data_IF_317941046799
#
_entry.id   IF_317941046799
#
_cell.length_a   1.000
_cell.length_b   1.000
_cell.length_c   1.000
_cell.angle_alpha   90.00
_cell.angle_beta   90.00
_cell.angle_gamma   90.00
#
_symmetry.space_group_name_H-M   'P 1'
#
loop_
_entity.id
_entity.type
_entity.pdbx_description
1 polymer ?
#
# COMPACT_ATOMS: atom_id res chain seq x y z
N UNK A 1 -40.91 -56.13 -3.23
CA UNK A 1 -41.02 -54.35 -2.71
C UNK A 1 -39.63 -54.13 -2.06
N UNK A 2 -38.59 -53.45 -2.98
CA UNK A 2 -37.54 -53.38 -2.00
C UNK A 2 -37.30 -51.72 -2.62
N UNK A 3 -37.09 -50.77 -1.52
CA UNK A 3 -36.72 -49.64 -1.28
C UNK A 3 -35.03 -49.29 -0.96
N UNK A 4 -34.28 -48.96 -1.54
CA UNK A 4 -33.19 -47.97 -1.72
C UNK A 4 -32.81 -47.27 -0.31
N UNK A 5 -32.27 -46.57 -0.04
CA UNK A 5 -32.03 -45.84 0.53
C UNK A 5 -31.08 -44.76 -0.15
N UNK A 6 -31.45 -43.68 -0.30
CA UNK A 6 -30.87 -42.34 -1.26
C UNK A 6 -29.04 -41.62 0.03
N UNK A 7 -28.42 -41.91 -1.09
CA UNK A 7 -27.18 -41.27 -1.00
C UNK A 7 -27.16 -40.26 -0.92
N UNK A 8 -27.36 -38.86 -0.38
CA UNK A 8 -27.61 -37.44 -1.50
C UNK A 8 -26.94 -36.40 -0.34
N UNK A 9 -26.49 -36.30 1.00
CA UNK A 9 -26.50 -35.47 1.92
C UNK A 9 -25.05 -34.72 2.48
N UNK A 10 -24.19 -35.91 1.89
CA UNK A 10 -22.60 -35.33 2.86
C UNK A 10 -22.05 -34.42 1.51
N UNK A 11 -21.67 -35.08 0.75
CA UNK A 11 -21.27 -33.93 -0.68
C UNK A 11 -21.19 -32.90 -0.66
N UNK A 12 -22.56 -32.30 -0.40
CA UNK A 12 -22.28 -30.94 0.11
C UNK A 12 -21.84 -30.04 0.84
N UNK A 13 -21.94 -30.74 1.46
CA UNK A 13 -21.13 -29.85 2.98
C UNK A 13 -19.47 -29.86 2.98
N UNK A 14 -19.07 -31.01 2.48
CA UNK A 14 -17.62 -30.70 2.27
C UNK A 14 -17.20 -29.98 0.71
N UNK A 15 -17.97 -29.84 0.05
CA UNK A 15 -17.67 -29.32 -1.40
C UNK A 15 -17.96 -27.69 -1.14
N UNK A 16 -18.93 -27.77 -0.17
CA UNK A 16 -19.15 -25.79 0.37
C UNK A 16 -17.96 -25.39 1.28
N UNK A 17 -17.67 -26.06 1.93
CA UNK A 17 -16.34 -26.10 3.15
C UNK A 17 -14.99 -25.72 2.35
N UNK A 18 -15.06 -26.70 1.15
CA UNK A 18 -13.82 -27.12 0.57
C UNK A 18 -14.12 -25.16 -0.31
N UNK A 19 -15.30 -25.05 -0.96
CA UNK A 19 -15.21 -23.22 -1.73
C UNK A 19 -14.98 -22.61 -0.47
N UNK A 20 -15.61 -22.57 0.53
CA UNK A 20 -15.12 -21.73 1.07
C UNK A 20 -13.97 -21.46 1.90
N UNK A 21 -13.27 -22.71 2.16
CA UNK A 21 -11.72 -22.65 2.63
C UNK A 21 -10.65 -22.03 0.79
N UNK A 22 -11.54 -22.04 -0.47
CA UNK A 22 -10.68 -21.67 -1.57
C UNK A 22 -11.24 -20.74 -1.70
N UNK A 23 -12.20 -19.79 -0.98
CA UNK A 23 -12.79 -18.11 -1.25
C UNK A 23 -11.96 -17.77 -0.23
N UNK A 24 -11.60 -18.18 1.03
CA UNK A 24 -10.62 -17.80 2.44
C UNK A 24 -9.72 -17.59 1.65
N UNK A 25 -8.67 -19.06 1.00
CA UNK A 25 -7.25 -18.84 0.51
C UNK A 25 -7.22 -18.01 -0.20
N UNK A 26 -8.45 -17.60 -1.78
CA UNK A 26 -8.37 -16.52 -2.60
C UNK A 26 -8.03 -15.00 -2.14
N UNK A 27 -8.39 -14.74 -1.26
CA UNK A 27 -8.71 -13.45 0.13
C UNK A 27 -7.25 -13.51 0.84
N UNK A 28 -6.25 -14.83 0.98
CA UNK A 28 -5.27 -14.19 1.70
C UNK A 28 -4.61 -13.96 0.82
N UNK A 29 -3.82 -12.44 0.87
CA UNK A 29 -2.87 -11.79 -0.08
C UNK A 29 -1.75 -12.60 0.15
N UNK A 30 -0.75 -12.37 -0.87
CA UNK A 30 0.38 -12.87 -0.55
C UNK A 30 1.61 -12.20 0.43
N UNK A 31 1.46 -10.55 0.78
CA UNK A 31 1.80 -10.03 1.74
C UNK A 31 1.01 -10.44 3.23
N UNK A 32 1.78 -10.58 4.27
CA UNK A 32 0.80 -10.73 4.88
C UNK A 32 1.83 -10.46 6.35
N UNK A 33 0.73 -10.03 7.40
CA UNK A 33 2.05 -9.85 8.95
C UNK A 33 0.89 -10.68 9.98
N UNK A 34 1.81 -11.50 10.34
CA UNK A 34 0.87 -12.85 11.98
C UNK A 34 2.06 -11.78 12.87
N UNK A 35 0.66 -11.92 14.42
CA UNK A 35 1.59 -11.48 15.53
C UNK A 35 2.40 -10.31 15.68
N UNK A 36 2.32 -9.19 14.59
CA UNK A 36 3.49 -8.59 14.28
C UNK A 36 3.82 -7.68 15.68
N UNK A 37 4.85 -7.64 16.52
CA UNK A 37 5.29 -7.34 17.09
C UNK A 37 6.62 -5.98 16.74
N UNK A 38 6.90 -4.81 16.95
CA UNK A 38 7.33 -3.76 16.31
C UNK A 38 8.33 -2.66 17.50
N UNK A 39 9.30 -3.14 17.43
CA UNK A 39 9.87 -2.08 18.47
C UNK A 39 11.03 -1.30 17.83
N UNK A 40 11.11 0.06 18.66
CA UNK A 40 12.45 0.70 18.27
C UNK A 40 13.31 0.73 19.93
N UNK A 41 14.76 0.16 20.14
CA UNK A 41 15.33 -0.21 21.48
C UNK A 41 14.21 -0.62 22.25
N UNK A 42 13.89 -0.39 23.61
CA UNK A 42 12.70 -0.53 24.21
C UNK A 42 11.17 -0.60 24.44
N UNK A 43 10.98 0.32 23.21
CA UNK A 43 9.74 1.25 22.80
C UNK A 43 8.96 0.26 22.31
N UNK A 44 7.85 -0.67 22.86
CA UNK A 44 7.05 -1.35 21.81
C UNK A 44 6.06 0.08 20.49
N UNK A 45 6.17 -0.46 19.28
CA UNK A 45 5.49 0.77 18.57
C UNK A 45 4.35 0.29 18.09
N UNK A 46 4.23 -1.63 17.73
CA UNK A 46 2.88 -2.14 17.31
C UNK A 46 2.86 -3.10 17.74
N UNK A 47 2.15 -3.98 18.08
CA UNK A 47 1.74 -5.11 19.77
C UNK A 47 0.89 -5.85 18.83
N UNK A 48 1.45 -7.18 18.87
CA UNK A 48 0.72 -8.35 17.78
C UNK A 48 -0.25 -8.08 17.02
N UNK A 49 -0.14 -7.49 15.83
CA UNK A 49 -0.80 -7.09 14.66
C UNK A 49 -0.55 -7.87 13.68
N UNK A 50 -2.33 -8.36 13.06
CA UNK A 50 -2.29 -9.47 12.38
C UNK A 50 -2.74 -8.41 10.83
N UNK A 51 -2.35 -8.68 10.23
CA UNK A 51 -2.73 -7.69 8.66
C UNK A 51 -2.67 -8.72 7.32
N UNK A 52 -3.73 -8.95 6.59
CA UNK A 52 -3.65 -9.72 5.17
C UNK A 52 -3.45 -8.31 4.32
N UNK A 53 -3.00 -8.24 2.74
CA UNK A 53 -2.83 -7.15 1.88
C UNK A 53 -3.41 -7.89 0.71
N UNK A 54 -4.72 -7.56 0.86
CA UNK A 54 -5.29 -7.89 -0.79
C UNK A 54 -4.44 -8.06 -1.99
N UNK A 55 -4.48 -9.18 -2.62
CA UNK A 55 -3.74 -8.74 -4.07
C UNK A 55 -4.55 -7.80 -5.13
N UNK A 56 -3.81 -7.26 -5.79
CA UNK A 56 -4.27 -6.38 -7.18
C UNK A 56 -5.19 -5.53 -6.48
N UNK A 57 -4.75 -4.78 -5.22
CA UNK A 57 -5.70 -3.56 -4.68
C UNK A 57 -4.79 -2.21 -3.90
N UNK A 58 -5.21 -1.49 -3.86
CA UNK A 58 -4.85 -0.09 -3.32
C UNK A 58 -5.31 -0.79 -1.28
N UNK A 59 -4.02 -0.74 -0.56
CA UNK A 59 -4.79 -0.61 1.15
C UNK A 59 -3.33 0.22 1.25
N UNK A 60 -4.51 1.36 1.96
CA UNK A 60 -4.29 2.30 2.79
C UNK A 60 -4.51 2.62 3.95
N UNK A 61 -3.17 2.58 4.87
CA UNK A 61 -3.20 2.63 6.24
C UNK A 61 -3.04 3.87 7.17
N UNK A 62 -4.10 4.43 7.82
CA UNK A 62 -4.01 5.59 8.26
C UNK A 62 -4.60 5.27 9.54
N UNK A 63 -4.05 7.05 10.48
CA UNK A 63 -4.22 6.84 11.49
C UNK A 63 -3.25 8.08 12.72
N UNK A 64 -3.82 8.43 13.55
CA UNK A 64 -2.95 9.21 14.00
C UNK A 64 -1.27 9.52 13.39
N UNK A 65 -0.79 10.60 14.05
CA UNK A 65 0.58 10.42 13.92
C UNK A 65 1.23 9.52 15.08
N UNK A 66 2.56 9.03 14.93
CA UNK A 66 3.28 8.03 15.71
C UNK A 66 2.25 6.98 16.42
N UNK A 67 1.20 6.29 15.45
CA UNK A 67 0.50 5.16 16.10
C UNK A 67 1.37 3.78 15.19
N UNK A 68 1.82 4.02 14.38
CA UNK A 68 3.15 2.91 13.99
C UNK A 68 2.87 2.51 12.33
N UNK A 69 2.24 2.98 11.53
CA UNK A 69 2.28 2.94 10.40
C UNK A 69 3.35 2.98 9.35
N UNK A 70 4.45 3.91 9.36
CA UNK A 70 5.27 3.82 8.80
C UNK A 70 6.27 2.80 9.11
N UNK A 71 6.24 2.54 11.00
CA UNK A 71 7.15 1.10 11.24
C UNK A 71 6.38 0.15 10.62
N UNK A 72 4.92 -0.31 10.94
CA UNK A 72 4.81 -1.29 10.03
C UNK A 72 5.11 -1.62 8.26
N UNK A 73 4.56 -0.12 7.75
CA UNK A 73 5.44 -0.20 6.51
C UNK A 73 6.44 -1.17 6.18
N UNK A 74 7.67 0.05 6.99
CA UNK A 74 8.69 -0.81 6.99
C UNK A 74 9.35 -2.20 7.25
N UNK A 75 8.40 -2.33 7.79
CA UNK A 75 8.39 -3.92 8.41
C UNK A 75 7.96 -5.24 7.68
N UNK A 76 6.63 -4.52 7.06
CA UNK A 76 6.28 -5.47 5.18
C UNK A 76 7.50 -4.85 4.29
N UNK A 77 8.38 -4.04 4.56
CA UNK A 77 9.45 -4.20 3.30
C UNK A 77 10.85 -4.70 3.89
N UNK A 78 10.41 -5.33 5.37
CA UNK A 78 12.05 -6.23 5.32
C UNK A 78 12.96 -4.69 5.63
N UNK A 79 12.69 -3.73 6.13
CA UNK A 79 13.41 -2.54 6.80
C UNK A 79 13.43 -2.21 8.13
N UNK A 80 12.79 -2.98 8.80
CA UNK A 80 12.12 -2.92 9.55
C UNK A 80 12.49 -4.60 10.60
N UNK A 81 13.16 -4.76 11.80
CA UNK A 81 13.38 -6.26 12.10
C UNK A 81 12.32 -6.59 12.94
N UNK A 82 11.10 -7.33 13.10
CA UNK A 82 10.30 -7.91 14.09
C UNK A 82 10.86 -8.36 15.44
N UNK A 83 10.79 -7.88 16.42
CA UNK A 83 10.30 -8.31 17.64
C UNK A 83 9.63 -9.40 17.99
N UNK A 84 8.97 -9.59 17.98
CA UNK A 84 8.12 -11.14 17.53
C UNK A 84 6.99 -10.86 16.50
N UNK A 85 6.69 -12.35 16.06
CA UNK A 85 5.56 -12.41 15.25
C UNK A 85 6.89 -12.62 13.74
N UNK A 86 5.77 -12.64 12.67
CA UNK A 86 6.62 -12.24 11.30
C UNK A 86 5.81 -11.63 10.43
N UNK A 87 6.41 -11.47 8.94
CA UNK A 87 5.74 -10.91 8.06
C UNK A 87 6.25 -11.95 6.94
N UNK A 88 5.18 -12.53 6.35
CA UNK A 88 5.42 -13.58 5.36
C UNK A 88 4.85 -13.01 3.71
N UNK A 89 5.83 -13.37 3.12
CA UNK A 89 5.74 -13.19 1.72
C UNK A 89 5.52 -14.53 0.95
N UNK A 90 4.09 -14.96 -0.18
CA UNK A 90 3.81 -16.27 -0.49
C UNK A 90 3.56 -17.21 0.51
N UNK A 91 3.25 -16.74 2.01
CA UNK A 91 3.71 -17.66 3.04
C UNK A 91 4.99 -18.52 3.61
N UNK A 92 5.72 -17.65 3.27
CA UNK A 92 7.13 -17.86 3.22
C UNK A 92 7.75 -16.66 4.08
N UNK A 93 8.26 -16.59 5.47
CA UNK A 93 8.59 -15.45 6.30
C UNK A 93 9.86 -14.98 5.39
N UNK A 94 9.49 -13.51 5.51
CA UNK A 94 10.19 -12.45 4.65
C UNK A 94 11.96 -12.91 5.43
N UNK A 95 12.39 -12.80 6.52
CA UNK A 95 13.90 -13.69 6.87
C UNK A 95 14.53 -14.21 6.47
N UNK A 96 13.48 -15.99 6.14
CA UNK A 96 14.05 -16.51 5.44
C UNK A 96 14.48 -16.18 4.20
N UNK A 97 13.80 -15.43 3.12
CA UNK A 97 13.98 -15.22 1.49
C UNK A 97 15.24 -14.37 1.48
N UNK A 98 16.31 -14.51 0.25
CA UNK A 98 17.36 -13.88 0.13
C UNK A 98 16.85 -12.22 -0.23
N UNK A 99 17.79 -11.54 0.26
CA UNK A 99 17.54 -10.04 0.03
C UNK A 99 17.28 -9.41 -1.20
N UNK A 100 18.19 -10.29 -2.51
CA UNK A 100 17.71 -9.48 -3.52
C UNK A 100 16.06 -10.38 -4.29
N UNK A 101 15.85 -11.08 -3.85
CA UNK A 101 14.60 -12.17 -4.07
C UNK A 101 13.64 -10.97 -3.64
N UNK A 102 13.26 -10.50 -2.15
CA UNK A 102 12.89 -9.89 -1.95
C UNK A 102 12.72 -8.71 -2.60
N UNK A 103 13.57 -7.76 -2.97
CA UNK A 103 13.65 -6.94 -4.02
C UNK A 103 13.17 -6.65 -5.20
N UNK A 104 13.32 -8.04 -5.40
CA UNK A 104 12.42 -8.42 -7.08
C UNK A 104 11.08 -8.57 -7.33
N UNK A 105 10.82 -8.65 -5.50
CA UNK A 105 8.94 -8.70 -5.38
C UNK A 105 8.96 -7.84 -4.63
N UNK A 106 8.78 -6.67 -3.67
CA UNK A 106 8.82 -5.76 -2.87
C UNK A 106 9.59 -4.77 -3.30
N UNK A 107 8.98 -3.45 -4.20
CA UNK A 107 9.22 -1.96 -4.82
C UNK A 107 8.87 -1.16 -3.35
N UNK A 108 9.81 -0.23 -2.85
CA UNK A 108 9.39 0.57 -1.62
C UNK A 108 9.80 1.97 -2.32
N UNK A 109 9.09 2.80 -1.73
CA UNK A 109 9.33 4.16 -1.86
C UNK A 109 9.00 4.75 -0.69
N UNK A 110 10.24 5.28 0.54
CA UNK A 110 10.19 5.89 2.00
C UNK A 110 9.82 7.16 1.96
N UNK A 111 9.60 8.06 3.17
CA UNK A 111 8.81 9.22 3.04
C UNK A 111 9.73 10.13 3.04
N UNK A 112 10.77 10.03 3.09
CA UNK A 112 12.21 10.72 2.39
C UNK A 112 13.62 9.94 1.96
N UNK A 113 12.94 10.10 0.91
CA UNK A 113 13.73 8.98 -0.08
C UNK A 113 15.03 10.31 -0.17
N UNK A 114 16.64 9.87 -0.27
CA UNK A 114 17.70 10.67 -0.30
C UNK A 114 18.24 10.24 -1.89
N UNK A 115 18.94 10.90 -2.93
CA UNK A 115 19.29 11.04 -3.96
C UNK A 115 20.63 11.26 -4.14
N UNK A 116 21.74 10.76 -4.61
CA UNK A 116 22.99 11.18 -4.64
C UNK A 116 22.91 12.83 -5.09
N UNK A 117 24.41 13.52 -4.82
CA UNK A 117 24.13 14.74 -5.69
C UNK A 117 24.61 14.70 -7.01
N UNK A 118 23.82 15.80 -7.50
CA UNK A 118 24.01 15.97 -9.13
C UNK A 118 23.46 14.91 -10.03
N UNK A 119 22.56 13.89 -9.23
CA UNK A 119 22.09 12.48 -10.08
C UNK A 119 21.03 13.05 -11.45
N UNK A 120 21.43 12.57 -12.61
CA UNK A 120 19.88 12.87 -13.55
C UNK A 120 19.09 12.09 -12.79
N UNK A 121 17.73 12.29 -13.86
CA UNK A 121 16.39 11.59 -13.36
C UNK A 121 16.29 10.24 -14.01
N UNK A 122 17.12 10.07 -15.62
CA UNK A 122 17.24 8.62 -15.97
C UNK A 122 18.25 8.07 -15.21
N UNK A 123 19.38 8.69 -14.92
CA UNK A 123 20.32 7.98 -14.12
C UNK A 123 19.66 7.07 -12.43
N UNK A 124 19.18 8.13 -12.28
CA UNK A 124 17.93 8.10 -10.76
C UNK A 124 17.12 6.76 -10.84
N UNK A 125 16.21 7.03 -11.97
CA UNK A 125 15.14 5.56 -12.53
C UNK A 125 15.72 4.42 -12.54
N UNK A 126 17.16 4.54 -13.29
CA UNK A 126 18.37 3.60 -13.99
C UNK A 126 18.53 2.71 -12.40
N UNK A 127 18.21 3.26 -11.55
CA UNK A 127 18.54 2.28 -10.08
C UNK A 127 17.55 1.76 -9.61
N UNK A 128 16.54 1.77 -10.02
CA UNK A 128 15.30 0.24 -9.95
C UNK A 128 15.99 -0.76 -10.02
N UNK A 129 16.44 -0.91 -11.71
CA UNK A 129 17.14 -2.17 -12.44
C UNK A 129 18.15 -2.88 -11.13
N UNK A 130 18.63 -2.48 -10.25
CA UNK A 130 19.63 -3.20 -9.48
C UNK A 130 19.67 -4.73 -8.94
N UNK A 131 18.33 -5.08 -8.30
CA UNK A 131 17.86 -6.01 -8.34
C UNK A 131 17.88 -7.01 -9.00
N UNK A 132 17.98 -6.47 -10.41
CA UNK A 132 17.77 -7.89 -11.79
C UNK A 132 19.04 -7.48 -11.99
N UNK A 133 20.02 -6.60 -11.88
CA UNK A 133 21.44 -6.68 -12.66
C UNK A 133 22.59 -7.98 -11.66
N UNK A 134 23.68 -8.52 -12.88
CA UNK A 134 24.27 -8.95 -11.96
C UNK A 134 25.81 -8.50 -12.12
N UNK A 135 26.69 -8.52 -11.44
CA UNK A 135 28.07 -7.70 -11.47
C UNK A 135 28.42 -7.40 -12.48
N UNK A 136 28.50 -8.67 -13.43
CA UNK A 136 28.96 -9.48 -14.67
C UNK A 136 27.98 -8.66 -15.80
N UNK A 137 26.85 -8.59 -15.73
CA UNK A 137 26.14 -8.40 -16.60
C UNK A 137 26.05 -6.55 -16.78
N UNK A 138 26.12 -6.25 -18.42
CA UNK A 138 25.93 -5.08 -18.94
C UNK A 138 24.85 -4.81 -18.74
N UNK A 139 24.08 -3.58 -18.55
CA UNK A 139 23.10 -2.89 -19.12
C UNK A 139 21.77 -3.47 -20.38
N UNK A 140 20.64 -3.85 -20.16
CA UNK A 140 20.21 -5.39 -21.22
C UNK A 140 18.64 -4.30 -21.69
N UNK A 141 18.37 -4.61 -22.97
CA UNK A 141 17.44 -3.75 -23.49
C UNK A 141 16.29 -3.84 -23.15
N UNK A 142 16.04 -4.94 -21.62
CA UNK A 142 14.65 -5.14 -21.01
C UNK A 142 14.92 -3.94 -19.49
N UNK A 143 16.11 -3.77 -19.81
CA UNK A 143 16.76 -2.97 -18.61
C UNK A 143 16.12 -1.38 -18.75
N UNK A 144 16.74 -1.22 -20.50
CA UNK A 144 16.37 -0.19 -21.07
C UNK A 144 14.65 0.00 -20.90
N UNK A 145 13.92 -0.77 -21.48
CA UNK A 145 12.63 -0.98 -21.52
C UNK A 145 11.70 -0.83 -20.29
N UNK A 146 12.20 -0.89 -19.26
CA UNK A 146 11.79 -0.64 -17.86
C UNK A 146 11.83 0.42 -17.41
N UNK A 147 12.77 0.48 -17.63
CA UNK A 147 12.99 2.51 -17.32
C UNK A 147 12.34 3.72 -17.82
N UNK A 148 12.32 3.30 -19.45
CA UNK A 148 11.64 3.88 -20.32
C UNK A 148 10.24 3.82 -19.86
N UNK A 149 9.59 2.67 -19.66
CA UNK A 149 7.75 2.61 -19.66
C UNK A 149 7.57 2.73 -18.49
N UNK A 150 8.49 2.94 -17.32
CA UNK A 150 8.90 3.87 -15.98
C UNK A 150 8.71 5.33 -15.79
N UNK A 151 9.40 5.66 -17.02
CA UNK A 151 9.34 7.13 -16.75
C UNK A 151 8.01 7.50 -17.83
N UNK A 152 7.89 7.16 -18.64
CA UNK A 152 6.44 7.49 -19.37
C UNK A 152 4.96 7.43 -18.35
N UNK A 153 4.73 6.15 -18.02
CA UNK A 153 4.21 6.21 -16.85
C UNK A 153 3.62 7.35 -16.01
N UNK A 154 4.93 7.49 -15.30
CA UNK A 154 5.21 8.72 -14.34
C UNK A 154 4.77 10.13 -15.20
N UNK A 155 4.78 10.49 -16.36
CA UNK A 155 4.98 11.57 -17.07
C UNK A 155 6.17 12.34 -16.94
N UNK A 156 7.76 11.85 -16.78
CA UNK A 156 8.81 12.27 -16.06
C UNK A 156 9.77 12.37 -17.65
N UNK A 157 9.59 11.81 -18.36
CA UNK A 157 10.75 11.38 -19.77
C UNK A 157 11.03 12.60 -20.15
N UNK A 158 10.26 13.69 -20.11
CA UNK A 158 11.03 15.00 -20.35
C UNK A 158 11.96 15.73 -19.79
N UNK A 159 12.58 15.01 -18.35
CA UNK A 159 12.92 15.19 -17.45
C UNK A 159 14.30 14.59 -17.59
N UNK A 160 14.71 13.60 -18.16
CA UNK A 160 15.58 12.46 -18.01
C UNK A 160 17.05 13.10 -17.80
N UNK A 161 17.71 14.25 -18.65
CA UNK A 161 18.91 14.68 -18.50
C UNK A 161 19.22 15.43 -17.42
N UNK A 162 17.92 16.17 -16.97
CA UNK A 162 17.73 17.15 -15.25
C UNK A 162 18.03 16.57 -14.28
N UNK A 163 18.74 17.17 -13.92
CA UNK A 163 19.17 16.75 -12.03
C UNK A 163 18.09 17.01 -11.45
N UNK A 164 18.07 15.81 -10.96
CA UNK A 164 16.87 15.61 -9.52
C UNK A 164 16.57 16.94 -8.67
N UNK A 165 17.69 17.67 -8.26
CA UNK A 165 17.96 18.61 -7.27
C UNK A 165 17.46 20.00 -7.88
N UNK A 166 17.12 20.03 -9.09
CA UNK A 166 16.20 20.98 -10.16
C UNK A 166 14.60 20.66 -10.00
N UNK A 167 14.18 19.79 -9.51
CA UNK A 167 13.01 19.60 -9.79
C UNK A 167 11.94 19.87 -9.07
N UNK A 168 10.53 20.31 -9.42
CA UNK A 168 9.71 21.07 -8.35
C UNK A 168 9.59 19.42 -7.42
N UNK A 169 8.87 19.48 -6.00
CA UNK A 169 8.45 18.74 -5.39
C UNK A 169 7.44 17.56 -5.67
N UNK A 170 6.61 17.69 -6.33
CA UNK A 170 5.55 16.48 -7.33
C UNK A 170 6.68 16.51 -8.57
N UNK A 171 7.15 16.61 -9.10
CA UNK A 171 8.33 16.10 -10.29
C UNK A 171 9.06 14.85 -9.37
N UNK A 172 9.87 15.34 -8.43
CA UNK A 172 10.81 14.87 -7.89
C UNK A 172 9.80 13.65 -7.11
N UNK A 173 8.97 13.77 -6.57
CA UNK A 173 8.19 12.22 -6.26
C UNK A 173 7.64 11.31 -7.21
N UNK A 174 7.24 12.24 -8.23
CA UNK A 174 6.92 11.03 -9.89
C UNK A 174 7.92 10.57 -9.87
N UNK A 175 9.53 10.92 -9.97
CA UNK A 175 10.77 10.66 -10.61
C UNK A 175 11.24 9.42 -9.46
N UNK A 176 10.83 9.62 -8.09
CA UNK A 176 10.62 8.10 -6.95
C UNK A 176 10.60 7.00 -7.44
N UNK A 177 8.75 7.27 -7.46
CA UNK A 177 7.97 6.38 -8.41
C UNK A 177 8.11 6.09 -9.72
N UNK A 178 8.97 6.72 -10.15
CA UNK A 178 9.26 5.85 -11.27
C UNK A 178 10.00 5.21 -11.45
N UNK A 179 10.89 5.13 -9.81
CA UNK A 179 12.50 4.63 -10.05
C UNK A 179 11.66 3.31 -9.34
N UNK A 180 10.91 3.40 -8.28
CA UNK A 180 9.94 1.71 -7.60
C UNK A 180 9.52 1.04 -8.70
N UNK A 181 9.01 1.70 -9.39
CA UNK A 181 7.97 1.41 -11.14
C UNK A 181 9.58 0.51 -11.90
N UNK A 182 10.00 0.80 -12.01
CA UNK A 182 11.26 0.44 -12.93
C UNK A 182 11.84 -0.99 -11.90
N UNK A 183 11.46 -1.16 -11.33
CA UNK A 183 11.86 -2.30 -10.33
C UNK A 183 10.84 -3.39 -10.94
N UNK A 184 9.93 -3.26 -12.06
CA UNK A 184 8.99 -3.93 -12.30
C UNK A 184 8.56 -5.36 -10.95
N UNK A 185 8.00 -4.57 -9.59
CA UNK A 185 7.58 -5.41 -8.56
C UNK A 185 6.26 -5.79 -8.69
N UNK A 186 5.63 -6.85 -8.14
CA UNK A 186 4.31 -7.34 -7.91
C UNK A 186 3.82 -5.80 -6.82
N UNK A 187 4.40 -6.23 -5.93
CA UNK A 187 4.24 -5.08 -4.98
C UNK A 187 4.76 -3.78 -4.33
N UNK A 188 4.15 -3.09 -4.22
CA UNK A 188 4.35 -1.89 -4.02
C UNK A 188 4.07 -1.14 -2.37
N UNK A 189 5.30 -0.62 -1.98
CA UNK A 189 5.42 -0.13 -0.84
C UNK A 189 4.83 1.52 -0.76
N UNK A 190 4.31 2.50 -0.27
CA UNK A 190 4.59 3.99 -0.38
C UNK A 190 4.32 4.65 1.56
N UNK A 191 5.16 4.96 1.69
CA UNK A 191 5.47 5.69 2.80
C UNK A 191 5.15 7.23 2.80
N UNK A 192 3.93 7.76 2.82
CA UNK A 192 3.51 8.92 2.43
C UNK A 192 4.08 9.81 1.53
N UNK A 193 3.62 8.89 0.16
CA UNK A 193 3.78 9.55 -1.27
C UNK A 193 3.30 10.86 -1.74
N UNK A 194 2.57 11.44 -0.54
CA UNK A 194 1.67 12.92 -0.76
C UNK A 194 2.48 14.24 -0.27
N UNK A 195 3.30 13.31 0.92
CA UNK A 195 3.40 14.65 1.84
C UNK A 195 4.19 15.83 1.08
N UNK A 196 4.60 16.89 1.94
CA UNK A 196 4.94 18.21 0.51
C UNK A 196 4.05 18.47 -0.77
N UNK A 197 3.88 17.78 -1.47
CA UNK A 197 2.79 18.65 -2.30
C UNK A 197 1.77 19.55 -2.09
N UNK A 198 1.42 20.26 -3.33
CA UNK A 198 0.08 21.07 -3.54
C UNK A 198 -0.97 19.76 -3.99
N UNK A 199 -2.35 20.37 -3.53
CA UNK A 199 -3.57 19.16 -3.98
C UNK A 199 -3.48 18.54 -5.25
N UNK A 200 -3.08 19.61 -6.61
CA UNK A 200 -2.91 18.98 -7.52
C UNK A 200 -2.27 18.41 -7.93
N UNK A 201 -0.87 18.18 -7.43
CA UNK A 201 0.32 16.84 -7.37
C UNK A 201 -0.31 15.63 -6.68
N UNK A 202 -1.22 15.68 -5.50
CA UNK A 202 -1.28 15.19 -4.57
C UNK A 202 -2.56 13.89 -5.35
N UNK A 203 -3.46 14.98 -6.33
CA UNK A 203 -4.49 13.65 -6.99
C UNK A 203 -3.80 13.06 -8.16
N UNK A 204 -2.98 13.77 -8.92
CA UNK A 204 -1.83 13.10 -9.94
C UNK A 204 -1.39 11.70 -9.45
N UNK A 205 -0.91 11.85 -8.41
CA UNK A 205 0.51 10.80 -7.09
C UNK A 205 -1.27 9.45 -7.22
N UNK A 206 -2.06 9.90 -6.33
CA UNK A 206 -2.68 8.65 -6.43
C UNK A 206 -3.68 8.47 -7.27
N UNK A 207 -3.82 9.14 -8.15
CA UNK A 207 -4.65 8.45 -9.72
C UNK A 207 -3.56 8.07 -10.18
N UNK A 208 -2.36 7.45 -10.49
CA UNK A 208 -1.05 7.08 -10.39
C UNK A 208 -1.46 5.18 -10.25
N UNK A 209 -1.50 5.96 -8.85
CA UNK A 209 -1.44 4.43 -7.90
C UNK A 209 -2.52 3.83 -8.02
N UNK A 210 -3.42 4.50 -8.02
CA UNK A 210 -4.93 4.06 -9.08
C UNK A 210 -4.82 3.05 -9.94
N UNK A 211 -3.87 3.95 -11.71
CA UNK A 211 -3.55 3.59 -12.39
C UNK A 211 -3.01 2.09 -12.29
N UNK A 212 -1.86 1.82 -11.05
CA UNK A 212 -1.30 0.83 -10.74
C UNK A 212 -1.65 -0.60 -10.89
N UNK A 213 -2.97 -0.37 -9.77
CA UNK A 213 -3.66 -1.79 -9.85
C UNK A 213 -4.80 -2.05 -10.92
N UNK A 214 -4.71 -1.64 -11.38
CA UNK A 214 -5.71 -1.33 -13.41
C UNK A 214 -4.95 -2.99 -13.66
N UNK A 215 -5.91 -4.11 -13.93
CA UNK A 215 -5.13 -4.76 -14.54
C UNK A 215 -5.05 -4.31 -16.15
N UNK A 216 -3.90 -5.12 -16.52
CA UNK A 216 -3.69 -4.94 -17.86
C UNK A 216 -4.50 -5.21 -19.11
N UNK A 217 -4.11 -4.75 -19.88
CA UNK A 217 -4.94 -4.81 -21.46
C UNK A 217 -4.70 -6.49 -22.01
N UNK A 218 -3.85 -6.95 -21.62
CA UNK A 218 -3.26 -8.00 -22.25
C UNK A 218 -4.18 -9.39 -20.99
N UNK A 219 -4.98 -9.18 -19.77
CA UNK A 219 -5.05 -9.70 -18.31
C UNK A 219 -4.24 -10.14 -17.18
N UNK A 220 -3.39 -9.36 -17.33
CA UNK A 220 -2.60 -9.34 -16.44
C UNK A 220 -2.54 -8.24 -14.99
N UNK A 221 -2.69 -9.29 -13.60
CA UNK A 221 -3.43 -8.46 -12.82
C UNK A 221 -2.32 -7.77 -12.44
N UNK A 222 -3.60 -6.10 -12.11
CA UNK A 222 -2.67 -5.15 -11.45
C UNK A 222 -1.35 -4.74 -10.34
N UNK A 223 -0.68 -4.03 -9.80
CA UNK A 223 0.01 -4.32 -9.10
C UNK A 223 -0.44 -4.25 -7.37
N UNK A 224 -0.16 -5.16 -6.35
CA UNK A 224 -0.56 -4.54 -5.10
C UNK A 224 0.14 -3.45 -4.43
N UNK A 225 -0.75 -2.33 -4.10
CA UNK A 225 -0.37 -1.33 -3.54
C UNK A 225 -0.53 -0.91 -1.80
N UNK A 226 0.37 -0.71 -1.01
CA UNK A 226 0.24 -1.04 -0.03
C UNK A 226 0.91 1.09 0.48
N UNK A 227 -0.28 1.36 1.02
CA UNK A 227 0.07 2.98 1.11
C UNK A 227 0.08 3.64 2.79
N UNK A 228 0.59 4.65 3.13
CA UNK A 228 0.14 5.07 4.10
C UNK A 228 -0.12 6.83 3.81
N UNK A 229 -1.21 7.02 4.03
CA UNK A 229 -1.72 8.57 3.90
C UNK A 229 -2.24 9.23 5.51
N UNK A 230 -1.72 10.41 5.32
CA UNK A 230 -2.52 11.26 6.26
C UNK A 230 -4.37 11.74 6.35
N UNK A 231 -4.46 12.15 5.60
CA UNK A 231 -5.80 12.83 4.70
C UNK A 231 -6.59 11.79 4.86
N UNK A 232 -7.74 11.01 5.27
CA UNK A 232 -8.57 10.11 5.67
C UNK A 232 -9.76 10.30 4.28
N UNK A 233 -9.86 11.55 3.63
CA UNK A 233 -10.79 11.64 2.45
C UNK A 233 -10.23 10.98 1.19
N UNK A 234 -8.79 11.38 1.27
CA UNK A 234 -7.91 10.54 0.09
C UNK A 234 -8.02 9.80 0.32
N UNK A 235 -7.44 8.88 1.59
CA UNK A 235 -7.66 7.52 1.48
C UNK A 235 -8.57 6.70 1.20
N UNK A 236 -10.23 7.26 2.05
CA UNK A 236 -11.32 6.96 1.72
C UNK A 236 -11.89 6.69 0.29
N UNK A 237 -11.16 8.24 -1.09
CA UNK A 237 -11.44 8.11 -2.23
C UNK A 237 -10.30 6.61 -2.88
N UNK A 238 -9.25 6.70 -2.86
CA UNK A 238 -8.47 5.48 -3.16
C UNK A 238 -7.70 4.42 -3.06
N UNK A 239 -8.46 4.25 -1.74
CA UNK A 239 -8.27 2.77 -1.31
C UNK A 239 -9.65 1.42 -1.73
N UNK A 240 -8.95 0.40 -1.74
CA UNK A 240 -9.76 -0.52 -2.27
C UNK A 240 -10.18 -1.06 -1.27
N UNK A 241 -8.85 -1.10 0.16
CA UNK A 241 -9.14 -1.71 1.65
C UNK A 241 -8.15 -0.58 2.41
N UNK A 242 -9.37 -0.40 3.28
CA UNK A 242 -8.61 0.68 4.14
C UNK A 242 -8.11 0.35 6.08
N UNK A 243 -7.04 0.36 6.33
CA UNK A 243 -6.39 -0.10 7.21
C UNK A 243 -6.50 0.92 8.75
N UNK A 244 -7.34 1.17 9.22
CA UNK A 244 -7.81 2.31 10.45
C UNK A 244 -6.23 1.95 11.90
N UNK A 245 -5.49 2.56 12.28
CA UNK A 245 -4.70 2.21 13.53
C UNK A 245 -4.78 3.26 14.72
N UNK A 246 -4.46 2.46 15.55
CA UNK A 246 -4.40 3.97 16.64
C UNK A 246 -3.74 3.38 17.64
N UNK A 247 -2.46 3.70 18.42
CA UNK A 247 -1.92 3.21 19.40
C UNK A 247 -0.92 1.78 19.02
N UNK A 248 -0.38 1.31 17.89
CA UNK A 248 0.16 0.23 17.45
C UNK A 248 -0.67 -0.61 17.26
N UNK A 249 -2.21 -0.35 17.07
CA UNK A 249 -3.01 -1.67 16.76
C UNK A 249 -4.01 -1.41 15.92
N UNK A 250 -4.35 -1.70 15.00
CA UNK A 250 -5.55 -2.11 14.21
C UNK A 250 -6.90 -1.75 15.12
N UNK A 251 -7.36 -0.53 14.56
CA UNK A 251 -9.14 -0.62 15.15
C UNK A 251 -10.06 -0.79 14.08
N UNK A 252 -9.40 -0.86 13.35
CA UNK A 252 -10.82 -1.55 12.17
C UNK A 252 -10.05 -1.53 10.57
N UNK A 253 -10.71 -2.43 10.07
CA UNK A 253 -10.01 -2.94 8.22
C UNK A 253 -11.26 -3.33 7.46
N UNK A 254 -11.15 -3.24 6.32
CA UNK A 254 -12.10 -3.24 5.35
C UNK A 254 -12.26 -2.19 3.92
N UNK A 255 -13.26 -2.43 3.18
CA UNK A 255 -13.61 -1.48 2.50
C UNK A 255 -14.09 -0.05 3.24
N UNK A 256 -13.65 1.13 2.51
CA UNK A 256 -13.79 2.33 2.99
C UNK A 256 -15.55 2.59 3.55
N UNK A 257 -16.45 2.43 2.42
CA UNK A 257 -17.60 2.18 2.61
C UNK A 257 -18.07 1.96 4.33
N UNK A 258 -17.83 0.58 4.15
CA UNK A 258 -18.31 -0.20 5.25
C UNK A 258 -17.88 0.48 6.35
N UNK A 259 -16.20 0.98 6.72
CA UNK A 259 -15.64 1.08 8.03
C UNK A 259 -15.54 2.62 7.92
N UNK A 260 -15.58 3.66 7.15
CA UNK A 260 -15.60 5.01 7.65
C UNK A 260 -16.65 5.53 8.08
N UNK A 261 -17.03 5.67 9.61
CA UNK A 261 -18.27 5.91 10.00
C UNK A 261 -17.82 7.17 10.84
N UNK A 262 -19.09 7.36 11.65
CA UNK A 262 -18.49 8.95 12.72
C UNK A 262 -18.02 8.14 13.63
N UNK A 263 -18.17 7.37 14.16
CA UNK A 263 -17.58 6.36 15.56
C UNK A 263 -16.22 6.21 15.24
N UNK A 264 -15.56 6.01 14.01
CA UNK A 264 -14.94 5.10 13.86
C UNK A 264 -13.57 6.45 14.01
N UNK A 265 -14.21 7.80 13.20
CA UNK A 265 -13.50 8.66 12.95
C UNK A 265 -13.48 9.47 14.64
N UNK A 266 -14.08 9.72 15.49
CA UNK A 266 -14.35 9.57 16.83
C UNK A 266 -13.04 9.01 18.11
N UNK A 267 -13.08 7.56 17.65
CA UNK A 267 -12.01 6.67 18.36
C UNK A 267 -10.88 6.71 18.10
N UNK A 268 -10.45 6.47 16.50
CA UNK A 268 -9.25 6.74 15.73
C UNK A 268 -8.40 8.13 15.86
N UNK A 269 -9.25 9.15 16.07
CA UNK A 269 -8.55 10.59 15.59
C UNK A 269 -8.69 11.51 16.65
N UNK A 270 -10.08 11.42 17.85
CA UNK A 270 -10.24 12.07 18.29
C UNK A 270 -11.28 13.31 17.79
N UNK A 271 -11.78 13.17 16.60
CA UNK A 271 -12.46 13.85 16.06
C UNK A 271 -13.95 13.68 15.65
N UNK A 272 -14.44 14.95 16.25
CA UNK A 272 -16.82 14.47 15.69
C UNK A 272 -16.57 15.06 14.49
N UNK A 273 -16.95 14.22 13.57
CA UNK A 273 -17.52 14.61 12.68
C UNK A 273 -18.99 13.79 11.90
N UNK A 274 -19.12 14.25 11.11
CA UNK A 274 -20.47 13.74 10.15
C UNK A 274 -19.90 13.06 8.69
N UNK A 275 -19.80 12.56 8.34
CA UNK A 275 -19.62 11.40 7.04
C UNK A 275 -21.16 11.58 6.08
N UNK A 276 -20.79 12.34 5.20
CA UNK A 276 -21.59 12.20 3.78
C UNK A 276 -20.63 11.56 2.63
N UNK A 277 -21.69 11.13 1.59
CA UNK A 277 -21.01 10.68 0.22
C UNK A 277 -20.11 12.05 -0.70
N UNK A 278 -19.34 11.56 -1.31
CA UNK A 278 -18.83 12.57 -1.68
C UNK A 278 -19.08 12.62 -3.05
N UNK A 279 -19.94 13.53 -3.30
CA UNK A 279 -20.39 14.29 -4.90
C UNK A 279 -19.94 13.80 -6.03
N UNK A 280 -18.59 13.40 -5.97
CA UNK A 280 -17.90 13.03 -7.15
C UNK A 280 -17.66 11.67 -7.25
N UNK A 281 -17.05 10.93 -6.33
CA UNK A 281 -17.00 9.47 -6.86
C UNK A 281 -17.35 8.76 -5.65
N UNK A 282 -19.24 9.29 -4.56
CA UNK A 282 -19.27 8.56 -3.97
C UNK A 282 -18.97 8.51 -2.55
N UNK A 283 -17.72 7.71 -2.67
CA UNK A 283 -16.69 7.35 -1.32
C UNK A 283 -17.18 8.14 -0.12
N UNK A 284 -16.89 8.15 1.24
CA UNK A 284 -17.42 8.71 2.30
C UNK A 284 -16.70 9.57 2.46
N UNK A 285 -17.17 10.63 2.81
CA UNK A 285 -16.34 12.24 2.63
C UNK A 285 -16.45 12.74 4.41
N UNK A 286 -15.49 12.67 5.24
CA UNK A 286 -15.53 12.66 6.49
C UNK A 286 -15.15 14.40 6.48
N UNK A 287 -16.65 14.98 7.08
CA UNK A 287 -16.69 16.30 7.86
C UNK A 287 -16.80 16.57 8.67
N UNK A 288 -15.72 17.15 9.61
CA UNK A 288 -15.32 17.80 10.63
C UNK A 288 -16.29 18.94 11.33
N UNK A 289 -17.05 18.20 12.38
CA UNK A 289 -18.22 18.93 13.34
C UNK A 289 -16.67 20.48 13.20
N UNK A 290 -17.71 21.34 13.57
CA UNK A 290 -17.57 22.72 14.04
C UNK A 290 -17.59 23.15 15.63
N UNK A 291 -16.73 22.82 16.65
CA UNK A 291 -17.17 22.86 17.77
C UNK A 291 -17.09 24.71 17.81
N UNK A 292 -16.79 25.44 17.10
CA UNK A 292 -16.77 26.93 17.25
C UNK A 292 -17.89 27.58 16.88
N UNK A 293 -18.47 26.87 16.35
CA UNK A 293 -20.24 27.27 16.53
C UNK A 293 -21.24 26.50 16.99
N UNK A 294 -21.06 26.07 18.48
CA UNK A 294 -21.35 25.83 19.43
C UNK A 294 -23.19 26.60 19.58
N UNK A 295 -24.11 26.24 19.06
CA UNK A 295 -25.47 27.01 19.48
C UNK A 295 -25.73 27.51 20.62
N UNK A 296 -25.43 28.84 20.66
CA UNK A 296 -26.02 29.35 22.18
C UNK A 296 -27.40 28.33 22.37
N UNK A 297 -26.48 28.09 23.86
CA UNK A 297 -28.28 27.31 24.11
C UNK A 297 -29.24 27.58 24.47
N UNK A 298 -30.38 27.92 24.08
CA UNK A 298 -31.97 28.56 24.06
C UNK A 298 -32.05 28.85 25.35
#
# INVERSE_FOLDING_TARGET
MSSTPTSGSTETAAETAAKAATAKAAETGRLTARELTLAYEDRTVVDSLDLDIPDGRVTVIVGPNACGKSTTLRALGRLLKPRGGAVLLDGTELSKIPTRRIAQSIGLLPQTPVAPEAITVGDLVARGRQPHQHWWQQWSDEDERAVTDAMERTDVTALGDRSVDELSGGQRQRVWIAMALAQETDLLLLDEPTTYLDIAHQVEVLDLVRRLTAPAADGTRGRTVVTVLHDLNQAARYADHLVAMKAGRIVAEGRPDDIVTADLVREVFGLEAVIVPDPVTGSPLVVPGAPWRATPAP
#
